data_IF_509563623113
#
_entry.id   IF_509563623113
#
_cell.length_a   1.000
_cell.length_b   1.000
_cell.length_c   1.000
_cell.angle_alpha   90.00
_cell.angle_beta   90.00
_cell.angle_gamma   90.00
#
_symmetry.space_group_name_H-M   'P 1'
#
loop_
_entity.id
_entity.type
_entity.pdbx_description
1 polymer ?
#
# COMPACT_ATOMS: atom_id res chain seq x y z
N UNK A 1 4.55 -3.17 14.93
CA UNK A 1 3.16 -3.46 14.25
C UNK A 1 2.23 -2.26 13.97
N UNK A 2 2.39 -1.15 13.52
CA UNK A 2 1.18 -0.58 13.88
C UNK A 2 -0.40 -0.42 12.54
N UNK A 3 -0.94 -1.24 13.65
CA UNK A 3 -2.12 -0.89 13.18
C UNK A 3 -2.82 0.40 13.81
N UNK A 4 -3.20 1.76 12.75
CA UNK A 4 -3.72 2.53 12.91
C UNK A 4 -5.47 2.44 12.84
N UNK A 5 -5.84 1.40 13.17
CA UNK A 5 -7.37 1.40 13.20
C UNK A 5 -8.11 3.04 13.83
N UNK A 6 -8.64 3.26 13.01
CA UNK A 6 -9.69 4.24 13.68
C UNK A 6 -10.37 4.88 12.84
N UNK A 7 -11.63 4.80 12.63
CA UNK A 7 -13.30 5.91 11.72
C UNK A 7 -12.89 4.82 10.40
N UNK A 8 -13.46 3.65 9.76
CA UNK A 8 -14.15 3.39 8.81
C UNK A 8 -13.66 1.59 7.99
N UNK A 9 -13.86 0.98 8.44
CA UNK A 9 -13.93 -0.48 7.91
C UNK A 9 -12.52 -0.63 6.58
N UNK A 10 -11.48 -0.19 7.13
CA UNK A 10 -10.59 0.09 5.87
C UNK A 10 -8.52 -0.57 6.54
N UNK A 11 -8.91 -1.67 5.98
CA UNK A 11 -7.45 -2.43 6.46
C UNK A 11 -6.65 -1.91 5.30
N UNK A 12 -4.93 -1.50 5.53
CA UNK A 12 -4.21 -1.29 4.93
C UNK A 12 -3.31 -2.35 5.17
N UNK A 13 -2.37 -3.06 4.02
CA UNK A 13 -1.66 -3.80 4.05
C UNK A 13 -0.67 -3.43 3.16
N UNK A 14 0.74 -4.23 3.53
CA UNK A 14 2.23 -3.44 2.33
C UNK A 14 2.75 -5.14 2.54
N UNK A 15 3.67 -4.58 1.20
CA UNK A 15 4.70 -5.77 0.95
C UNK A 15 5.56 -6.41 2.31
N UNK A 16 5.76 -7.65 2.84
CA UNK A 16 6.08 -8.29 3.71
C UNK A 16 7.73 -7.65 3.93
N UNK A 17 7.49 -7.21 5.36
CA UNK A 17 9.20 -6.50 5.35
C UNK A 17 9.24 -5.71 5.37
N UNK A 18 8.46 -4.54 4.85
CA UNK A 18 8.40 -3.04 4.30
C UNK A 18 6.78 -2.31 4.99
N UNK A 19 6.79 -2.25 5.74
CA UNK A 19 5.80 -1.18 6.68
C UNK A 19 5.98 0.28 6.48
N UNK A 20 7.01 0.97 5.85
CA UNK A 20 7.57 2.19 5.63
C UNK A 20 8.42 2.68 4.19
N UNK A 21 7.51 3.72 3.59
CA UNK A 21 8.47 4.44 2.15
C UNK A 21 9.24 5.45 3.34
N UNK A 22 10.10 5.60 2.42
CA UNK A 22 11.43 6.64 3.23
C UNK A 22 11.76 7.15 1.70
N UNK A 23 11.23 8.42 1.59
CA UNK A 23 11.77 9.45 0.31
C UNK A 23 13.24 9.95 1.11
N UNK A 24 14.30 9.41 -0.23
CA UNK A 24 15.35 10.30 -0.27
C UNK A 24 15.90 11.75 -0.39
N UNK A 25 16.10 12.56 -0.38
CA UNK A 25 16.57 14.41 -0.62
C UNK A 25 16.16 14.08 -2.15
N UNK A 26 16.67 13.39 -3.01
CA UNK A 26 16.54 13.00 -4.27
C UNK A 26 15.18 13.09 -5.38
N UNK A 27 14.41 12.64 -4.49
CA UNK A 27 12.99 12.17 -4.68
C UNK A 27 12.70 10.79 -4.59
N UNK A 28 13.85 10.01 -4.67
CA UNK A 28 13.93 8.34 -4.86
C UNK A 28 13.01 7.93 -3.35
N UNK A 29 12.43 6.81 -4.16
CA UNK A 29 12.44 5.76 -2.49
C UNK A 29 13.08 4.97 -2.41
N UNK A 30 13.78 5.34 -1.40
CA UNK A 30 14.88 4.12 -0.50
C UNK A 30 14.68 2.31 -0.62
N UNK A 31 15.05 1.36 -1.05
CA UNK A 31 15.04 0.00 -0.88
C UNK A 31 14.36 -0.12 -2.10
N UNK A 32 13.29 -1.32 -2.15
CA UNK A 32 12.96 -1.86 -3.55
C UNK A 32 11.26 -1.61 -3.44
N UNK A 33 10.37 -1.80 -4.83
CA UNK A 33 9.48 -1.43 -5.22
C UNK A 33 7.76 -1.66 -4.10
N UNK A 34 7.56 -1.08 -3.24
CA UNK A 34 6.58 -1.58 -2.45
C UNK A 34 4.86 -0.98 -3.01
N UNK A 35 4.23 -2.18 -2.54
CA UNK A 35 3.09 -2.10 -2.98
C UNK A 35 2.06 -2.06 -1.67
N UNK A 36 1.57 -0.81 -1.31
CA UNK A 36 0.55 -0.31 -0.09
C UNK A 36 -1.06 -0.86 -0.79
N UNK A 37 -1.41 -2.05 -0.24
CA UNK A 37 -3.55 -2.67 -0.35
C UNK A 37 -4.05 -1.58 0.41
N UNK A 38 -5.40 -1.09 -0.04
CA UNK A 38 -6.19 -0.64 0.77
C UNK A 38 -7.21 -1.45 0.66
N UNK A 39 -8.27 -2.22 1.87
CA UNK A 39 -8.82 -3.14 1.73
C UNK A 39 -9.79 -2.50 2.50
N UNK A 40 -11.31 -3.26 2.62
CA UNK A 40 -12.24 -2.96 2.70
C UNK A 40 -13.22 -4.58 3.17
N UNK A 41 -13.62 -4.78 4.49
CA UNK A 41 -14.44 -6.17 4.32
C UNK A 41 -13.61 -7.61 3.38
N UNK A 42 -12.57 -7.47 3.42
CA UNK A 42 -11.64 -8.27 2.67
C UNK A 42 -11.71 -8.62 1.31
N UNK A 43 -12.25 -6.65 0.88
CA UNK A 43 -12.02 -6.68 -0.89
C UNK A 43 -10.82 -5.28 -0.90
N UNK A 44 -10.28 -5.45 -1.88
CA UNK A 44 -8.68 -5.18 -2.09
C UNK A 44 -9.73 -3.94 -2.81
N UNK A 45 -9.75 -2.60 -2.41
CA UNK A 45 -10.51 -1.22 -2.99
C UNK A 45 -9.12 -0.67 -4.40
N UNK A 46 -7.69 -0.32 -3.90
CA UNK A 46 -6.95 0.11 -4.17
C UNK A 46 -5.84 -0.54 -4.05
N UNK A 47 -4.86 -0.23 -4.56
CA UNK A 47 -3.38 -0.57 -4.22
C UNK A 47 -2.09 0.49 -5.15
N UNK A 48 -1.29 1.48 -3.88
CA UNK A 48 -0.65 2.22 -4.19
C UNK A 48 0.87 1.47 -4.41
N UNK A 49 1.38 1.75 -5.60
CA UNK A 49 2.44 1.04 -6.03
C UNK A 49 3.41 1.89 -5.97
N UNK A 50 4.50 1.88 -5.41
CA UNK A 50 5.63 3.08 -5.46
C UNK A 50 7.12 2.11 -5.24
N UNK A 51 7.41 3.00 -6.83
CA UNK A 51 8.65 2.62 -7.46
C UNK A 51 9.45 2.97 -6.52
N UNK A 52 11.28 2.77 -7.02
CA UNK A 52 12.30 3.47 -6.47
C UNK A 52 12.97 4.63 -6.91
N UNK A 53 12.21 5.10 -8.41
CA UNK A 53 12.08 6.80 -8.51
C UNK A 53 11.44 7.30 -7.64
N UNK A 54 10.85 7.00 -6.99
CA UNK A 54 9.55 7.72 -6.01
C UNK A 54 8.43 8.41 -6.36
N UNK A 55 8.23 7.42 -7.22
CA UNK A 55 7.01 8.04 -8.13
C UNK A 55 5.59 6.70 -7.88
N UNK A 56 4.82 7.13 -6.93
CA UNK A 56 3.26 6.33 -6.79
C UNK A 56 2.69 6.40 -7.96
N UNK A 57 2.08 5.43 -8.01
CA UNK A 57 0.46 5.39 -8.72
C UNK A 57 -0.27 4.35 -8.13
N UNK A 58 -1.40 5.41 -8.23
CA UNK A 58 -2.47 4.54 -7.39
C UNK A 58 -3.45 3.44 -8.47
N UNK A 59 -3.75 2.17 -8.51
CA UNK A 59 -4.15 1.77 -9.12
C UNK A 59 -5.36 0.80 -8.36
N UNK A 60 -6.82 1.80 -8.86
CA UNK A 60 -8.27 1.25 -7.98
C UNK A 60 -9.19 0.22 -8.78
N UNK A 61 -9.53 -0.45 -8.29
CA UNK A 61 -10.03 -1.50 -8.58
C UNK A 61 -11.75 -1.52 -8.19
N UNK A 62 -12.32 -1.90 -9.58
CA UNK A 62 -13.87 -1.50 -9.84
C UNK A 62 -14.58 -2.53 -10.21
N UNK A 63 -14.04 -3.84 -9.68
CA UNK A 63 -14.51 -4.96 -9.29
C UNK A 63 -13.93 -5.66 -8.22
N UNK A 64 -14.62 -6.54 -7.68
CA UNK A 64 -14.10 -6.89 -6.45
C UNK A 64 -12.72 -8.11 -6.59
N UNK A 65 -11.92 -7.77 -6.15
CA UNK A 65 -11.17 -8.54 -5.79
C UNK A 65 -10.70 -8.43 -4.69
N UNK A 66 -9.90 -9.98 -4.25
CA UNK A 66 -9.85 -10.47 -2.94
C UNK A 66 -8.68 -9.78 -2.04
N UNK A 67 -8.74 -9.18 -0.97
CA UNK A 67 -7.85 -8.76 -0.24
C UNK A 67 -7.04 -9.89 0.00
N UNK A 68 -5.82 -10.52 -0.31
CA UNK A 68 -5.01 -11.54 0.48
C UNK A 68 -4.03 -10.16 1.31
N UNK A 69 -3.68 -10.50 2.48
CA UNK A 69 -2.95 -9.95 2.91
C UNK A 69 -1.65 -10.93 2.70
N UNK A 70 -0.93 -11.07 2.26
CA UNK A 70 -0.02 -11.83 1.44
C UNK A 70 1.53 -11.79 2.12
#
# INVERSE_FOLDING_TARGET
MEHASSTGGLDITSTVGRSIVRFLPNGRSSGTNITISLCSNARRLADVVVNNSGRARTVRYTSSVSCMAR
#
